data_IF_310043851079
#
_entry.id   IF_310043851079
#
_cell.length_a   1.000
_cell.length_b   1.000
_cell.length_c   1.000
_cell.angle_alpha   90.00
_cell.angle_beta   90.00
_cell.angle_gamma   90.00
#
_symmetry.space_group_name_H-M   'P 1'
#
loop_
_entity.id
_entity.type
_entity.pdbx_description
1 polymer ?
#
# COMPACT_ATOMS: atom_id res chain seq x y z
N UNK A 1 -1.50 18.93 18.75
CA UNK A 1 -2.52 17.73 19.12
C UNK A 1 -2.98 16.66 18.39
N UNK A 2 -3.16 16.29 17.11
CA UNK A 2 -3.68 15.30 16.45
C UNK A 2 -2.35 13.91 16.78
N UNK A 3 -1.18 14.28 16.60
CA UNK A 3 0.05 13.64 16.41
C UNK A 3 0.16 12.75 17.94
N UNK A 4 0.27 13.31 19.17
CA UNK A 4 0.35 13.28 20.27
C UNK A 4 -0.97 12.33 20.77
N UNK A 5 -2.54 12.07 20.20
CA UNK A 5 -3.61 11.58 20.37
C UNK A 5 -3.10 10.16 19.58
N UNK A 6 -3.38 10.36 18.64
CA UNK A 6 -2.64 9.10 17.56
C UNK A 6 -1.71 7.87 18.10
N UNK A 7 -0.46 8.58 18.57
CA UNK A 7 0.87 8.01 19.72
C UNK A 7 0.08 7.26 20.59
N UNK A 8 -0.75 7.94 21.03
CA UNK A 8 -1.34 7.89 22.66
C UNK A 8 -2.11 6.46 22.53
N UNK A 9 -2.91 6.62 21.54
CA UNK A 9 -3.66 5.75 21.19
C UNK A 9 -3.18 4.05 20.45
N UNK A 10 -2.47 4.66 19.60
CA UNK A 10 -1.52 3.27 19.45
C UNK A 10 -0.69 2.47 20.53
N UNK A 11 -0.04 3.57 21.16
CA UNK A 11 0.30 3.00 22.74
C UNK A 11 -0.66 2.12 23.11
N UNK A 12 -1.86 2.09 23.21
CA UNK A 12 -3.11 1.61 24.24
C UNK A 12 -3.43 0.52 23.38
N UNK A 13 -2.84 0.36 21.89
CA UNK A 13 -4.16 -0.83 20.68
C UNK A 13 -4.19 -1.99 21.53
N UNK A 14 -3.40 -2.32 21.99
CA UNK A 14 -3.78 -3.96 23.16
C UNK A 14 -5.14 -3.64 24.44
N UNK A 15 -5.52 -2.53 24.69
CA UNK A 15 -6.94 -2.81 25.38
C UNK A 15 -8.06 -2.64 24.28
N UNK A 16 -7.92 -2.45 22.97
CA UNK A 16 -8.36 -2.67 21.81
C UNK A 16 -8.77 -4.18 21.72
N UNK A 17 -8.29 -5.07 21.86
CA UNK A 17 -8.00 -6.16 21.66
C UNK A 17 -9.18 -7.32 21.92
N UNK A 18 -9.37 -6.51 23.45
CA UNK A 18 -10.23 -6.62 24.51
C UNK A 18 -11.26 -5.81 24.83
N UNK A 19 -11.61 -4.79 24.42
CA UNK A 19 -12.52 -3.75 24.25
C UNK A 19 -13.23 -3.08 22.78
N UNK A 20 -13.83 -3.96 21.87
CA UNK A 20 -14.28 -4.02 20.31
C UNK A 20 -14.73 -2.79 20.03
N UNK A 21 -15.82 -2.66 20.98
CA UNK A 21 -16.63 -1.39 20.98
C UNK A 21 -16.06 -0.36 20.66
N UNK A 22 -14.51 -0.11 20.83
CA UNK A 22 -14.01 1.42 20.38
C UNK A 22 -13.61 1.16 19.50
N UNK A 23 -13.14 0.47 18.98
CA UNK A 23 -12.71 -0.24 17.22
C UNK A 23 -12.68 1.17 16.26
N UNK A 24 -14.44 1.57 16.06
CA UNK A 24 -15.20 2.33 15.36
C UNK A 24 -14.19 3.94 15.71
N UNK A 25 -14.35 3.59 17.08
CA UNK A 25 -13.93 5.44 17.13
C UNK A 25 -11.92 5.65 17.25
N UNK A 26 -11.20 4.32 17.23
CA UNK A 26 -10.38 4.43 16.55
C UNK A 26 -9.97 4.46 15.51
N UNK A 27 -10.52 3.62 14.52
CA UNK A 27 -10.67 4.02 12.95
C UNK A 27 -11.03 5.40 12.85
N UNK A 28 -12.09 5.96 13.13
CA UNK A 28 -12.35 7.78 12.63
C UNK A 28 -11.15 8.34 12.59
N UNK A 29 -10.87 8.16 14.17
CA UNK A 29 -9.25 9.06 14.34
C UNK A 29 -8.52 8.83 13.33
N UNK A 30 -7.97 7.83 12.38
CA UNK A 30 -7.00 7.33 12.03
C UNK A 30 -7.16 7.41 10.19
N UNK A 31 -8.32 7.47 10.09
CA UNK A 31 -9.09 7.56 9.03
C UNK A 31 -9.85 8.82 8.21
N UNK A 32 -9.78 9.72 9.24
CA UNK A 32 -10.49 11.26 8.76
C UNK A 32 -9.30 12.52 8.88
N UNK A 33 -9.28 13.19 8.65
CA UNK A 33 -8.89 14.61 8.77
C UNK A 33 -7.83 15.05 9.39
N UNK A 34 -7.95 14.12 10.70
CA UNK A 34 -6.91 14.33 12.19
C UNK A 34 -5.82 13.50 11.53
N UNK A 35 -6.17 12.22 10.80
CA UNK A 35 -5.41 11.26 10.99
C UNK A 35 -4.48 11.22 9.27
N UNK A 36 -4.68 10.23 8.26
CA UNK A 36 -4.56 9.86 6.84
C UNK A 36 -4.95 11.01 5.97
N UNK A 37 -5.92 11.94 6.62
CA UNK A 37 -6.54 12.79 6.07
C UNK A 37 -5.95 14.31 6.02
N UNK A 38 -4.89 14.47 7.45
CA UNK A 38 -4.35 15.31 7.78
C UNK A 38 -3.93 16.45 6.56
N UNK A 39 -4.14 17.61 6.41
CA UNK A 39 -3.29 18.85 5.53
C UNK A 39 -1.67 18.65 5.68
N UNK A 40 -1.85 18.95 6.72
CA UNK A 40 0.36 18.96 7.05
C UNK A 40 0.58 16.98 6.96
N UNK A 41 1.35 16.77 5.80
CA UNK A 41 2.14 15.99 4.87
C UNK A 41 2.86 14.98 6.48
N UNK A 42 3.06 15.90 7.35
CA UNK A 42 4.01 15.30 8.46
C UNK A 42 3.27 14.54 9.09
N UNK A 43 2.13 14.74 9.56
CA UNK A 43 1.13 14.33 10.72
C UNK A 43 0.40 13.01 9.74
N UNK A 44 -0.28 13.36 8.37
CA UNK A 44 -0.64 12.38 7.72
C UNK A 44 0.09 10.70 7.31
N UNK A 45 1.50 11.18 7.35
CA UNK A 45 2.67 10.60 6.69
C UNK A 45 3.02 9.27 7.89
N UNK A 46 2.76 10.28 9.04
CA UNK A 46 3.10 9.68 10.79
C UNK A 46 1.75 8.78 10.92
N UNK A 47 0.33 9.15 10.46
CA UNK A 47 -0.79 9.02 11.28
C UNK A 47 -0.74 7.08 10.25
N UNK A 48 -0.40 7.44 8.78
CA UNK A 48 -0.17 5.73 8.10
C UNK A 48 0.32 4.87 8.63
N UNK A 49 1.47 5.59 9.59
CA UNK A 49 2.69 4.60 10.11
C UNK A 49 1.91 3.79 11.01
N UNK A 50 1.34 4.58 11.93
CA UNK A 50 0.91 4.11 13.43
C UNK A 50 -0.66 3.30 12.77
N UNK A 51 -1.16 3.47 11.92
CA UNK A 51 -2.34 3.14 11.60
C UNK A 51 -2.17 1.10 10.69
N UNK A 52 -0.70 1.41 9.96
CA UNK A 52 -0.09 -0.09 9.71
C UNK A 52 0.23 -0.40 10.88
N UNK A 53 0.35 0.01 12.17
CA UNK A 53 0.88 -0.62 13.44
C UNK A 53 -0.16 -1.02 14.20
N UNK A 54 -1.37 -0.42 13.95
CA UNK A 54 -2.67 -0.81 14.76
C UNK A 54 -3.11 -1.97 13.98
N UNK A 55 -2.89 -1.96 12.53
CA UNK A 55 -3.50 -3.29 11.52
C UNK A 55 -2.84 -4.38 11.93
N UNK A 56 -1.55 -4.25 12.10
CA UNK A 56 -0.54 -5.44 12.42
C UNK A 56 -1.37 -6.16 13.84
N UNK A 57 -1.83 -4.96 14.66
CA UNK A 57 -2.34 -5.87 16.11
C UNK A 57 -3.83 -6.11 15.60
N UNK A 58 -4.24 -5.26 15.63
CA UNK A 58 -6.05 -5.68 14.98
C UNK A 58 -6.33 -6.49 13.84
N UNK A 59 -5.90 -6.38 13.05
CA UNK A 59 -6.32 -7.07 11.87
C UNK A 59 -7.66 -7.84 11.83
N UNK A 60 -7.53 -9.15 12.58
CA UNK A 60 -8.66 -9.90 12.74
C UNK A 60 -9.83 -9.28 13.41
N UNK A 61 -10.04 -8.33 14.22
CA UNK A 61 -10.92 -7.25 14.75
C UNK A 61 -11.87 -6.30 13.79
N UNK A 62 -10.72 -6.04 12.66
CA UNK A 62 -10.83 -5.12 11.75
C UNK A 62 -11.54 -5.72 10.58
N UNK A 63 -11.83 -6.69 10.33
CA UNK A 63 -12.17 -7.64 9.47
C UNK A 63 -13.69 -7.31 8.84
N UNK A 64 -15.10 -6.52 9.73
CA UNK A 64 -16.21 -6.12 10.09
C UNK A 64 -15.94 -4.94 8.97
N UNK A 65 -14.96 -4.50 9.69
CA UNK A 65 -14.50 -2.71 8.92
C UNK A 65 -14.12 -2.77 7.48
N UNK A 66 -13.33 -3.66 6.70
CA UNK A 66 -12.82 -3.86 5.75
C UNK A 66 -13.07 -2.99 4.65
N UNK A 67 -14.08 -2.94 4.52
CA UNK A 67 -15.10 -2.32 2.93
C UNK A 67 -14.77 -0.63 3.77
N UNK A 68 -15.26 -0.13 4.60
CA UNK A 68 -15.48 1.31 5.35
C UNK A 68 -14.24 1.63 5.17
N UNK A 69 -13.04 0.57 5.55
CA UNK A 69 -11.92 1.16 5.55
C UNK A 69 -10.75 1.46 4.40
N UNK A 70 -11.39 0.57 3.26
CA UNK A 70 -10.70 0.70 1.98
C UNK A 70 -11.12 1.64 0.93
N UNK A 71 -12.76 2.00 1.51
CA UNK A 71 -13.45 3.12 1.47
C UNK A 71 -13.26 4.37 1.88
N UNK A 72 -12.61 4.75 2.89
CA UNK A 72 -12.17 5.58 3.28
C UNK A 72 -10.21 6.51 2.61
N UNK A 73 -9.79 4.91 2.23
CA UNK A 73 -8.42 5.12 1.55
C UNK A 73 -8.28 5.07 0.38
N UNK A 74 -9.14 5.46 -0.50
CA UNK A 74 -9.20 5.32 -1.97
C UNK A 74 -8.72 6.67 -2.13
N UNK A 75 -8.55 7.63 -1.99
CA UNK A 75 -8.22 8.92 -2.37
C UNK A 75 -6.83 8.75 -2.30
N UNK A 76 -6.41 8.28 -0.82
CA UNK A 76 -4.82 8.20 -0.64
C UNK A 76 -4.06 6.88 -1.65
N UNK A 77 -4.50 5.85 -2.09
CA UNK A 77 -4.58 4.69 -3.01
C UNK A 77 -4.57 4.91 -4.34
N UNK A 78 -5.64 5.82 -4.43
CA UNK A 78 -5.56 6.49 -5.83
C UNK A 78 -4.49 7.58 -6.15
N UNK A 79 -3.81 8.33 -5.02
CA UNK A 79 -2.74 9.02 -5.60
C UNK A 79 -1.68 7.77 -6.38
N UNK A 80 -1.48 7.09 -6.46
CA UNK A 80 -0.49 5.87 -7.22
C UNK A 80 -1.07 5.85 -8.41
N UNK A 81 -2.38 5.97 -8.83
CA UNK A 81 -3.06 5.51 -10.26
C UNK A 81 -3.17 6.63 -11.25
N UNK A 82 -2.61 8.47 -10.23
CA UNK A 82 -3.64 9.40 -11.41
C UNK A 82 -2.45 9.46 -12.30
N UNK A 83 -2.97 10.28 -13.13
CA UNK A 83 -1.93 10.66 -14.75
C UNK A 83 -1.46 12.24 -14.22
N UNK A 84 -1.10 12.43 -13.30
CA UNK A 84 -0.53 14.03 -12.72
C UNK A 84 0.64 13.74 -12.14
N UNK A 85 1.78 12.61 -12.07
CA UNK A 85 3.15 11.75 -11.32
C UNK A 85 3.59 13.25 -11.75
N UNK A 86 3.85 13.98 -12.33
CA UNK A 86 5.22 15.42 -12.73
C UNK A 86 4.53 16.18 -11.22
N UNK A 87 2.97 16.52 -11.15
CA UNK A 87 2.78 17.41 -9.82
C UNK A 87 2.67 16.61 -8.52
N UNK A 88 2.90 15.44 -8.54
CA UNK A 88 2.89 14.43 -7.43
C UNK A 88 4.07 14.18 -6.77
N UNK A 89 5.21 14.50 -7.78
CA UNK A 89 6.89 13.76 -7.14
C UNK A 89 7.07 15.05 -6.58
N UNK A 90 6.52 16.41 -6.89
CA UNK A 90 6.68 17.34 -5.89
C UNK A 90 6.33 17.54 -4.24
N UNK A 91 5.01 16.81 -4.14
CA UNK A 91 4.16 17.03 -3.42
C UNK A 91 4.87 15.46 -2.26
N UNK A 92 5.05 14.45 -2.73
CA UNK A 92 5.80 13.00 -2.49
C UNK A 92 7.16 13.35 -2.64
N UNK A 93 7.91 13.75 -1.72
CA UNK A 93 9.70 14.40 -1.55
C UNK A 93 10.09 13.46 -1.39
N UNK A 94 9.66 12.38 -0.45
CA UNK A 94 10.40 11.05 -0.58
C UNK A 94 9.72 9.86 -0.52
N UNK A 95 10.33 8.67 -1.35
CA UNK A 95 9.97 7.61 -1.90
C UNK A 95 9.16 6.56 -1.72
N UNK A 96 9.07 6.80 0.22
CA UNK A 96 8.37 5.42 0.74
C UNK A 96 7.04 6.42 1.63
N UNK A 97 6.71 7.51 1.01
CA UNK A 97 5.27 8.26 1.21
C UNK A 97 4.96 7.63 0.76
N UNK A 98 3.85 7.02 1.70
CA UNK A 98 2.17 6.03 1.47
C UNK A 98 2.64 4.94 1.56
N UNK A 99 3.37 4.67 1.66
CA UNK A 99 3.67 3.04 1.56
C UNK A 99 3.06 2.15 2.52
N UNK A 100 2.97 2.08 3.63
CA UNK A 100 2.80 2.17 4.86
C UNK A 100 1.30 1.67 4.81
N UNK A 101 0.18 2.79 3.87
CA UNK A 101 -1.01 2.55 3.75
C UNK A 101 -1.09 0.78 2.55
N UNK A 102 -0.56 0.68 2.21
CA UNK A 102 -0.39 -0.12 1.15
C UNK A 102 0.16 -1.62 1.94
N UNK A 103 1.08 -1.51 2.78
CA UNK A 103 1.46 -2.32 3.82
C UNK A 103 -0.20 -2.83 4.42
N UNK A 104 -0.61 -1.88 5.24
CA UNK A 104 -1.86 -1.84 6.12
C UNK A 104 -2.81 -2.72 5.12
N UNK A 105 -3.33 -1.94 4.20
CA UNK A 105 -4.25 -2.74 3.29
C UNK A 105 -4.02 -3.88 2.76
N UNK A 106 -2.96 -4.65 2.60
CA UNK A 106 -1.81 -6.00 2.36
C UNK A 106 -2.45 -6.82 3.36
N UNK A 107 -2.16 -6.57 4.22
CA UNK A 107 -2.10 -7.09 6.10
C UNK A 107 -3.71 -7.20 6.29
N UNK A 108 -4.69 -6.79 5.63
CA UNK A 108 -6.28 -6.82 5.99
C UNK A 108 -6.87 -7.66 5.27
N UNK A 109 -6.62 -7.48 4.22
CA UNK A 109 -6.61 -8.68 2.81
C UNK A 109 -6.63 -9.79 2.90
N UNK A 110 -4.49 -10.53 3.48
CA UNK A 110 -4.53 -11.32 3.32
C UNK A 110 -4.99 -12.03 5.02
N UNK A 111 -5.63 -11.66 5.59
CA UNK A 111 -6.08 -12.37 6.59
C UNK A 111 -7.14 -13.68 6.09
N UNK A 112 -6.91 -14.64 6.75
CA UNK A 112 -8.12 -15.99 6.51
C UNK A 112 -9.34 -15.63 6.76
N UNK A 113 -9.54 -14.71 7.85
CA UNK A 113 -10.62 -14.66 8.11
C UNK A 113 -11.86 -13.80 6.69
N UNK A 114 -10.97 -13.08 6.23
CA UNK A 114 -11.60 -12.32 5.17
C UNK A 114 -12.08 -14.20 3.97
N UNK A 115 -13.07 -13.83 3.24
CA UNK A 115 -13.78 -14.68 2.81
C UNK A 115 -12.81 -15.07 1.21
N UNK A 116 -12.64 -15.96 0.45
CA UNK A 116 -11.90 -16.43 -1.08
C UNK A 116 -12.72 -15.06 -1.91
N UNK A 117 -13.87 -14.98 -1.97
CA UNK A 117 -13.85 -14.34 -2.99
C UNK A 117 -13.80 -12.59 -3.01
N UNK A 118 -13.52 -12.26 -1.33
CA UNK A 118 -13.45 -11.09 -1.07
C UNK A 118 -12.21 -10.79 -1.33
N UNK A 119 -10.94 -11.55 -0.55
CA UNK A 119 -9.46 -11.08 -0.86
C UNK A 119 -9.45 -11.37 -2.61
N UNK A 120 -9.41 -11.99 -3.09
CA UNK A 120 -9.61 -11.45 -4.79
C UNK A 120 -10.21 -10.59 -5.49
N UNK A 121 -11.49 -10.40 -5.20
CA UNK A 121 -11.94 -8.79 -4.67
C UNK A 121 -10.84 -7.65 -5.27
N UNK A 122 -10.60 -7.34 -3.55
CA UNK A 122 -9.84 -6.37 -2.99
C UNK A 122 -8.68 -6.53 -3.73
N UNK A 123 -7.59 -7.99 -3.70
CA UNK A 123 -6.59 -7.71 -4.36
C UNK A 123 -6.90 -7.37 -5.75
N UNK A 124 -7.57 -8.07 -6.66
CA UNK A 124 -7.86 -7.33 -8.04
C UNK A 124 -7.85 -5.57 -8.11
N UNK A 125 -8.84 -5.01 -7.01
CA UNK A 125 -9.11 -3.35 -6.98
C UNK A 125 -7.47 -2.68 -6.72
N UNK A 126 -6.84 -3.58 -6.01
CA UNK A 126 -5.58 -3.05 -5.49
C UNK A 126 -4.63 -2.90 -6.58
N UNK A 127 -4.62 -4.18 -7.16
CA UNK A 127 -3.02 -4.73 -8.33
C UNK A 127 -3.29 -4.25 -9.45
N UNK A 128 -4.77 -4.36 -10.04
CA UNK A 128 -4.64 -4.09 -11.48
C UNK A 128 -4.43 -2.05 -12.02
N UNK A 129 -4.71 -1.60 -11.37
CA UNK A 129 -4.74 0.18 -11.77
C UNK A 129 -3.00 0.60 -11.10
N UNK A 130 -2.43 -0.16 -10.11
CA UNK A 130 -0.72 -0.14 -10.03
C UNK A 130 -0.31 -0.70 -11.27
N UNK A 131 -0.33 -2.12 -11.65
CA UNK A 131 0.65 -2.26 -13.01
C UNK A 131 -0.23 -1.38 -14.26
N UNK A 132 -1.19 -1.50 -14.26
CA UNK A 132 -1.47 -0.61 -15.42
C UNK A 132 -0.91 1.10 -15.62
N UNK A 133 -0.68 1.89 -14.06
CA UNK A 133 0.24 2.94 -14.15
C UNK A 133 1.26 2.46 -14.59
N UNK A 134 2.45 1.31 -14.54
CA UNK A 134 3.64 1.16 -14.36
C UNK A 134 3.38 0.98 -16.13
N UNK A 135 2.58 -0.07 -16.61
CA UNK A 135 2.62 -0.36 -18.35
C UNK A 135 3.14 1.06 -18.90
N UNK A 136 1.62 2.38 -18.25
CA UNK A 136 1.46 3.46 -19.51
C UNK A 136 3.32 4.24 -19.24
N UNK A 137 3.46 3.98 -17.64
CA UNK A 137 4.70 5.50 -17.42
C UNK A 137 5.69 4.58 -18.17
N UNK A 138 6.31 3.17 -18.48
CA UNK A 138 7.14 2.44 -19.22
C UNK A 138 7.01 2.89 -20.67
N UNK A 139 5.67 2.76 -21.13
CA UNK A 139 5.41 3.18 -22.36
C UNK A 139 6.03 4.57 -23.24
N UNK A 140 5.52 5.23 -21.70
CA UNK A 140 6.22 6.76 -22.12
C UNK A 140 7.43 6.92 -22.09
N UNK A 141 8.41 6.44 -21.09
CA UNK A 141 9.54 6.29 -21.23
C UNK A 141 10.60 5.53 -21.89
N UNK A 142 9.84 4.66 -22.68
CA UNK A 142 10.93 4.12 -23.74
C UNK A 142 10.71 5.04 -24.77
N UNK A 143 10.12 5.67 -24.58
CA UNK A 143 9.79 7.47 -25.94
C UNK A 143 10.57 7.99 -25.93
N UNK A 144 10.68 8.53 -24.76
CA UNK A 144 11.63 9.81 -24.19
C UNK A 144 12.86 9.69 -23.66
N UNK A 145 13.31 8.11 -22.89
CA UNK A 145 14.27 7.91 -22.50
C UNK A 145 13.50 8.04 -20.94
N UNK A 146 14.34 7.30 -19.59
CA UNK A 146 13.83 7.34 -18.25
C UNK A 146 15.08 8.07 -17.58
N UNK A 147 15.54 8.99 -17.08
CA UNK A 147 16.91 9.43 -16.09
C UNK A 147 16.03 9.81 -14.83
N UNK A 148 17.18 8.54 -13.63
CA UNK A 148 16.87 8.50 -12.75
C UNK A 148 16.18 9.66 -11.59
N UNK A 149 16.51 10.79 -11.41
CA UNK A 149 15.74 11.80 -10.87
C UNK A 149 14.80 12.01 -11.72
N UNK A 150 14.15 11.75 -12.63
CA UNK A 150 12.70 12.06 -13.27
C UNK A 150 11.48 11.99 -12.17
N UNK A 151 10.88 13.16 -12.52
CA UNK A 151 9.37 12.68 -11.92
C UNK A 151 8.76 11.02 -12.24
N UNK A 152 8.98 10.64 -13.45
CA UNK A 152 8.20 9.24 -13.76
C UNK A 152 8.99 8.11 -13.39
N UNK A 153 10.49 8.16 -12.75
CA UNK A 153 11.44 7.50 -12.46
C UNK A 153 10.63 7.27 -10.95
N UNK A 154 10.45 8.60 -10.16
CA UNK A 154 10.38 8.32 -8.76
C UNK A 154 9.10 7.81 -8.57
N UNK A 155 7.62 8.17 -9.40
CA UNK A 155 6.42 7.71 -9.40
C UNK A 155 6.85 6.16 -10.18
N UNK A 156 7.52 5.78 -10.75
CA UNK A 156 7.43 4.08 -10.69
C UNK A 156 8.07 3.62 -9.59
N UNK A 157 9.55 4.26 -9.35
CA UNK A 157 9.60 3.35 -7.77
C UNK A 157 9.06 3.60 -6.62
N UNK A 158 7.77 4.91 -6.66
CA UNK A 158 7.05 4.67 -5.54
C UNK A 158 5.85 3.71 -5.68
N UNK A 159 5.22 3.22 -6.53
CA UNK A 159 4.55 1.99 -7.25
C UNK A 159 4.85 0.79 -6.68
N UNK A 160 6.36 0.48 -7.58
CA UNK A 160 7.31 -0.61 -7.07
C UNK A 160 7.10 -1.04 -5.80
N UNK A 161 7.72 -0.07 -4.67
CA UNK A 161 7.51 0.18 -2.88
C UNK A 161 6.39 -0.48 -2.66
N UNK A 162 4.88 0.60 -3.42
CA UNK A 162 3.82 0.47 -2.57
C UNK A 162 2.90 -1.45 -3.08
N UNK A 163 3.61 -1.74 -4.24
CA UNK A 163 3.31 -3.09 -4.33
C UNK A 163 3.78 -3.98 -3.90
N UNK A 164 5.30 -4.25 -3.15
CA UNK A 164 5.70 -4.31 -2.42
C UNK A 164 5.46 -4.89 -0.63
N UNK A 165 4.98 -3.53 -0.46
CA UNK A 165 4.70 -3.45 0.78
C UNK A 165 3.11 -3.37 0.83
N UNK A 166 2.58 -3.79 0.04
CA UNK A 166 1.30 -5.15 -0.40
C UNK A 166 1.22 -6.52 -0.26
N UNK A 167 2.02 -7.19 -0.61
CA UNK A 167 2.54 -8.59 -0.63
C UNK A 167 2.86 -9.19 0.81
N UNK A 168 3.58 -7.92 1.94
CA UNK A 168 4.08 -8.21 3.14
C UNK A 168 2.32 -8.82 3.77
N UNK A 169 1.70 -7.97 3.52
CA UNK A 169 0.13 -8.70 3.96
C UNK A 169 -0.27 -10.38 4.13
N UNK A 170 0.76 -10.88 2.81
CA UNK A 170 0.48 -12.30 2.77
C UNK A 170 1.21 -13.41 3.26
N UNK A 171 1.02 -14.59 3.99
CA UNK A 171 2.06 -15.40 3.93
C UNK A 171 2.03 -16.62 2.90
N UNK A 172 2.98 -16.74 2.96
CA UNK A 172 3.56 -18.27 2.52
C UNK A 172 2.07 -19.28 2.36
N UNK A 173 2.17 -19.82 3.29
CA UNK A 173 0.97 -21.12 3.49
C UNK A 173 -0.43 -20.08 2.86
N UNK A 174 -0.60 -19.19 3.08
CA UNK A 174 -1.84 -18.87 2.41
C UNK A 174 -1.99 -18.49 1.15
N UNK A 175 -0.65 -18.15 0.17
CA UNK A 175 -0.63 -18.01 -1.17
C UNK A 175 -0.17 -19.34 -2.33
N UNK A 176 0.42 -20.29 -1.38
CA UNK A 176 0.66 -21.67 -2.11
C UNK A 176 -0.45 -22.71 -1.52
N UNK A 177 -0.66 -22.28 -0.46
CA UNK A 177 -1.56 -23.99 -0.26
C UNK A 177 -3.46 -23.17 0.08
N UNK A 178 -3.59 -22.27 1.18
CA UNK A 178 -4.84 -22.09 1.66
C UNK A 178 -5.66 -21.49 0.09
N UNK A 179 -5.23 -20.40 -0.63
CA UNK A 179 -5.70 -19.23 -1.96
C UNK A 179 -4.28 -19.28 -2.55
N UNK A 180 -4.63 -20.47 -3.83
CA UNK A 180 -3.57 -20.44 -4.53
C UNK A 180 -4.01 -19.06 -5.82
N UNK A 181 -4.97 -19.07 -5.91
CA UNK A 181 -5.22 -17.98 -6.86
C UNK A 181 -5.02 -16.75 -6.71
N UNK A 182 -4.34 -16.15 -5.34
CA UNK A 182 -3.85 -15.08 -4.64
C UNK A 182 -2.42 -14.89 -4.81
N UNK A 183 -1.73 -16.17 -4.95
CA UNK A 183 -0.09 -16.47 -5.58
C UNK A 183 -0.41 -16.45 -6.99
N UNK A 184 -1.38 -16.73 -8.00
CA UNK A 184 -0.86 -16.44 -9.45
C UNK A 184 -0.86 -14.78 -9.74
N UNK A 185 -2.01 -14.26 -8.40
CA UNK A 185 -2.43 -12.31 -8.96
C UNK A 185 -0.92 -12.07 -8.73
N UNK A 186 -0.43 -11.58 -7.68
CA UNK A 186 1.00 -11.72 -6.82
C UNK A 186 1.95 -12.14 -7.75
N UNK A 187 2.17 -13.28 -8.62
CA UNK A 187 3.31 -13.53 -9.72
C UNK A 187 3.25 -12.94 -11.03
N UNK A 188 1.97 -12.69 -11.24
CA UNK A 188 1.68 -11.75 -12.63
C UNK A 188 2.07 -10.31 -12.10
N UNK A 189 1.66 -9.60 -11.11
CA UNK A 189 2.70 -8.57 -10.66
C UNK A 189 3.81 -8.77 -10.48
N UNK A 190 4.86 -9.77 -9.61
CA UNK A 190 5.85 -9.47 -9.90
C UNK A 190 6.53 -9.31 -11.55
N UNK A 191 5.84 -10.45 -12.25
CA UNK A 191 6.35 -10.34 -13.68
C UNK A 191 6.40 -8.72 -14.46
N UNK A 192 5.34 -8.12 -14.17
CA UNK A 192 4.80 -6.87 -14.66
C UNK A 192 6.07 -5.67 -13.77
N UNK A 193 6.78 -6.06 -12.87
CA UNK A 193 7.81 -5.16 -11.88
C UNK A 193 9.45 -5.79 -12.84
N UNK A 194 9.35 -6.83 -13.35
CA UNK A 194 10.27 -7.58 -13.70
C UNK A 194 10.27 -7.07 -15.12
N UNK A 195 9.45 -6.90 -16.24
CA UNK A 195 9.48 -6.02 -16.95
C UNK A 195 10.20 -4.82 -16.94
N UNK A 196 9.76 -4.00 -16.65
CA UNK A 196 10.25 -2.60 -15.75
C UNK A 196 11.99 -2.79 -15.35
N UNK A 197 12.19 -4.08 -14.96
CA UNK A 197 13.89 -3.73 -14.53
C UNK A 197 14.82 -4.19 -16.20
N UNK A 198 13.57 -5.09 -17.13
CA UNK A 198 14.39 -5.22 -18.09
C UNK A 198 14.57 -4.17 -19.06
N UNK A 199 13.25 -3.24 -19.06
CA UNK A 199 13.87 -2.31 -19.97
C UNK A 199 14.33 -0.97 -19.10
N UNK A 200 14.75 -0.95 -18.40
CA UNK A 200 14.98 0.40 -17.52
C UNK A 200 16.66 -0.43 -16.57
N UNK A 201 17.12 -1.29 -17.08
CA UNK A 201 18.39 -1.90 -16.55
C UNK A 201 19.25 -1.29 -15.82
N UNK A 202 19.72 0.16 -16.03
CA UNK A 202 20.53 1.40 -16.08
C UNK A 202 20.11 2.30 -14.68
N UNK A 203 18.62 2.05 -14.54
CA UNK A 203 18.19 2.88 -13.39
C UNK A 203 18.29 2.26 -11.86
N UNK A 204 19.56 2.49 -11.07
CA UNK A 204 19.75 2.02 -9.84
C UNK A 204 18.60 1.74 -8.87
N UNK A 205 17.81 3.32 -8.58
CA UNK A 205 16.69 3.13 -7.74
C UNK A 205 16.05 2.12 -7.96
N UNK A 206 15.32 1.83 -8.98
CA UNK A 206 14.34 0.98 -9.08
C UNK A 206 14.89 -0.92 -9.18
N UNK A 207 15.87 -1.05 -9.35
CA UNK A 207 16.78 -1.90 -8.65
C UNK A 207 16.90 -2.61 -7.67
N UNK A 208 17.47 -1.43 -6.99
CA UNK A 208 17.61 -1.49 -5.25
C UNK A 208 16.39 -1.72 -4.74
N UNK A 209 15.21 -1.44 -5.09
CA UNK A 209 14.10 -1.40 -4.45
C UNK A 209 12.95 -2.75 -4.71
N UNK A 210 13.59 -3.77 -5.89
CA UNK A 210 12.86 -5.01 -6.51
C UNK A 210 13.18 -5.90 -5.36
N UNK A 211 12.76 -6.07 -4.18
CA UNK A 211 12.98 -7.32 -3.67
C UNK A 211 12.83 -8.63 -4.22
N UNK A 212 13.41 -9.15 -5.05
CA UNK A 212 13.18 -10.82 -5.19
C UNK A 212 12.74 -11.43 -4.39
N UNK A 213 12.59 -11.52 -3.14
CA UNK A 213 12.61 -12.57 -2.01
C UNK A 213 10.94 -12.55 -2.11
N UNK A 214 10.18 -11.81 -2.78
CA UNK A 214 8.99 -11.34 -2.65
C UNK A 214 7.78 -12.68 -2.80
N UNK A 215 8.31 -13.84 -3.75
CA UNK A 215 7.41 -14.39 -4.26
C UNK A 215 8.25 -15.96 -4.37
N UNK A 216 9.49 -16.33 -3.40
CA UNK A 216 10.35 -17.65 -3.51
C UNK A 216 9.88 -17.85 -1.39
#
# INVERSE_FOLDING_TARGET
>A
VALVYLETVTRYIKFMQENVQYVPHLLAAFLDERGIHHQNSHVSRRAGYLFMKAVKLLKAKLVPYLDTILQSLEDVLGQFTSMDWANKAAKLSSSEDGSQIFEAVGLLIGIEEVSPEKQVQCLTALLNPLCHQIESLVMGAEAQGLEESSPRAISLLQIVVALNMVTKGFNERLVMISRPTIGVMLKKTLDVVLQLLVSFPNVRPLRSKVNLNLFL
#
